data_IF_580243402916
#
_entry.id   IF_580243402916
#
_cell.length_a   1.000
_cell.length_b   1.000
_cell.length_c   1.000
_cell.angle_alpha   90.00
_cell.angle_beta   90.00
_cell.angle_gamma   90.00
#
_symmetry.space_group_name_H-M   'P 1'
#
loop_
_entity.id
_entity.type
_entity.pdbx_description
1 polymer ?
#
# COMPACT_ATOMS: atom_id res chain seq x y z
N UNK A 1 -16.37 11.04 -47.26
CA UNK A 1 -16.51 9.75 -46.80
C UNK A 1 -16.86 9.95 -45.24
N UNK A 2 -17.72 9.31 -44.91
CA UNK A 2 -18.01 8.51 -44.29
C UNK A 2 -17.47 8.92 -42.44
N UNK A 3 -18.24 9.12 -41.59
CA UNK A 3 -19.19 8.06 -40.63
C UNK A 3 -18.64 6.98 -39.96
N UNK A 4 -18.05 8.00 -38.54
CA UNK A 4 -18.08 7.32 -37.15
C UNK A 4 -18.13 8.13 -36.36
N UNK A 5 -19.66 8.56 -36.03
CA UNK A 5 -20.72 8.26 -35.22
C UNK A 5 -19.83 7.87 -34.13
N UNK A 6 -20.21 9.10 -33.38
CA UNK A 6 -21.12 9.15 -32.07
C UNK A 6 -20.74 8.32 -30.94
N UNK A 7 -20.79 8.03 -29.86
CA UNK A 7 -20.74 7.79 -28.52
C UNK A 7 -18.84 8.03 -28.38
N UNK A 8 -18.61 8.90 -27.30
CA UNK A 8 -18.51 8.43 -26.00
C UNK A 8 -18.91 10.22 -25.05
N UNK A 9 -19.95 10.70 -25.13
CA UNK A 9 -20.83 10.68 -23.75
C UNK A 9 -19.33 10.92 -22.79
N UNK A 10 -19.69 12.19 -22.34
CA UNK A 10 -19.95 12.44 -21.11
C UNK A 10 -19.22 11.16 -19.51
N UNK A 11 -18.56 11.44 -18.79
CA UNK A 11 -18.13 10.07 -18.16
C UNK A 11 -16.64 10.45 -17.37
N UNK A 12 -16.29 11.22 -16.41
CA UNK A 12 -15.48 11.67 -15.42
C UNK A 12 -14.93 10.49 -14.91
N UNK A 13 -14.26 9.40 -15.38
CA UNK A 13 -13.51 8.58 -15.32
C UNK A 13 -12.76 8.18 -16.75
N UNK A 14 -11.70 8.26 -16.66
CA UNK A 14 -10.61 7.31 -15.55
C UNK A 14 -9.18 8.56 -15.40
N UNK A 15 -8.84 9.13 -14.18
CA UNK A 15 -7.70 8.97 -13.26
C UNK A 15 -7.02 7.20 -13.58
N UNK A 16 -6.98 7.02 -14.50
CA UNK A 16 -6.06 5.51 -14.80
C UNK A 16 -4.78 6.17 -14.96
N UNK A 17 -4.37 6.63 -13.60
CA UNK A 17 -2.95 7.09 -13.01
C UNK A 17 -2.45 5.73 -13.27
N UNK A 18 -1.91 5.60 -14.39
CA UNK A 18 -0.28 5.10 -15.00
C UNK A 18 0.49 5.36 -14.04
N UNK A 19 0.22 5.12 -12.45
CA UNK A 19 1.06 4.65 -12.12
C UNK A 19 2.37 3.25 -12.28
N UNK A 20 2.72 3.54 -12.77
CA UNK A 20 3.92 2.80 -13.45
C UNK A 20 4.26 2.18 -12.36
N UNK A 21 4.08 0.90 -12.35
CA UNK A 21 4.91 -0.18 -12.29
C UNK A 21 6.41 0.00 -11.79
N UNK A 22 6.72 1.02 -10.83
CA UNK A 22 8.40 1.41 -10.56
C UNK A 22 8.16 -0.61 -9.42
N UNK A 23 9.24 -0.88 -10.71
CA UNK A 23 10.43 -1.26 -11.12
C UNK A 23 11.10 -1.47 -9.11
N UNK A 24 11.54 -2.62 -8.73
CA UNK A 24 12.24 -3.26 -7.58
C UNK A 24 11.82 -4.35 -7.24
N UNK A 25 12.67 -5.24 -6.93
CA UNK A 25 12.42 -6.55 -7.23
C UNK A 25 12.12 -6.56 -5.15
N UNK A 26 11.14 -8.07 -5.22
CA UNK A 26 10.71 -8.34 -4.23
C UNK A 26 12.00 -8.70 -3.20
N UNK A 27 12.74 -7.61 -2.39
CA UNK A 27 13.96 -7.24 -1.71
C UNK A 27 13.96 -8.04 -0.17
N UNK A 28 13.22 -9.09 -0.16
CA UNK A 28 13.01 -9.90 1.30
C UNK A 28 13.87 -9.59 2.54
N UNK A 29 14.98 -9.19 1.92
CA UNK A 29 16.34 -9.36 3.20
C UNK A 29 16.62 -7.67 3.89
N UNK A 30 16.32 -7.78 5.35
CA UNK A 30 16.25 -6.18 6.29
C UNK A 30 17.76 -6.06 5.56
N UNK A 31 17.68 -4.73 5.04
CA UNK A 31 18.49 -3.87 4.77
C UNK A 31 18.67 -2.07 5.00
N UNK A 32 19.08 -1.62 5.74
CA UNK A 32 18.63 -0.45 6.03
C UNK A 32 18.27 0.57 5.00
N UNK A 33 18.23 0.50 3.59
CA UNK A 33 17.98 0.91 2.53
C UNK A 33 16.32 0.39 2.34
N UNK A 34 16.24 -0.48 2.56
CA UNK A 34 14.92 -0.83 2.47
C UNK A 34 13.94 -0.31 3.16
N UNK A 35 14.65 0.15 4.65
CA UNK A 35 13.58 1.05 5.73
C UNK A 35 13.40 2.19 5.19
N UNK A 36 14.31 3.13 4.66
CA UNK A 36 13.41 4.00 4.50
C UNK A 36 12.14 3.83 2.93
N UNK A 37 12.55 3.12 2.07
CA UNK A 37 11.50 2.99 1.23
C UNK A 37 10.18 2.31 1.33
N UNK A 38 10.00 1.53 2.56
CA UNK A 38 9.26 0.90 2.77
C UNK A 38 8.21 1.62 3.75
N UNK A 39 8.78 2.93 4.49
CA UNK A 39 8.36 3.81 5.37
C UNK A 39 7.14 4.88 4.45
N UNK A 40 7.71 5.26 3.11
CA UNK A 40 6.88 6.08 2.39
C UNK A 40 5.46 4.87 2.00
N UNK A 41 5.80 3.65 1.59
CA UNK A 41 4.72 3.17 1.30
C UNK A 41 3.77 2.85 2.25
N UNK A 42 4.32 2.56 3.86
CA UNK A 42 3.75 2.56 4.66
C UNK A 42 2.41 4.08 4.63
N UNK A 43 3.00 5.01 4.88
CA UNK A 43 2.68 6.55 4.49
C UNK A 43 1.07 6.32 3.12
N UNK A 44 1.58 5.79 2.05
CA UNK A 44 0.80 5.97 1.13
C UNK A 44 -0.32 4.98 0.72
N UNK A 45 0.23 3.62 1.74
CA UNK A 45 -0.92 2.69 2.01
C UNK A 45 -1.99 3.05 3.41
N UNK A 46 -1.67 3.78 3.96
CA UNK A 46 -2.23 4.14 4.86
C UNK A 46 -3.39 5.41 4.42
N UNK A 47 -2.81 6.48 3.89
CA UNK A 47 -3.64 7.19 2.68
C UNK A 47 -4.76 6.78 2.01
N UNK A 48 -4.55 5.29 1.50
CA UNK A 48 -5.34 4.84 0.41
C UNK A 48 -6.42 4.29 1.19
N UNK A 49 -6.10 3.69 2.31
CA UNK A 49 -6.76 3.09 3.64
C UNK A 49 -7.81 4.47 4.00
N UNK A 50 -7.22 5.45 5.03
CA UNK A 50 -8.46 6.28 5.13
C UNK A 50 -9.19 7.28 3.82
N UNK A 51 -9.01 7.21 2.49
CA UNK A 51 -9.79 7.86 1.70
C UNK A 51 -10.52 6.32 1.52
N UNK A 52 -9.91 5.34 1.68
CA UNK A 52 -11.08 4.68 0.82
C UNK A 52 -10.75 3.05 2.28
N UNK A 53 -11.71 3.40 3.07
CA UNK A 53 -11.75 2.17 4.22
C UNK A 53 -12.48 0.68 3.98
N UNK A 54 -12.16 0.31 2.51
CA UNK A 54 -12.32 -1.28 2.73
C UNK A 54 -11.30 -2.23 3.16
N UNK A 55 -12.39 -3.60 3.22
CA UNK A 55 -11.04 -4.80 3.69
C UNK A 55 -10.08 -5.20 3.51
N UNK A 56 -10.52 -4.66 1.62
CA UNK A 56 -8.61 -5.03 1.28
C UNK A 56 -7.84 -3.99 1.36
N UNK A 57 -8.35 -2.60 1.33
CA UNK A 57 -7.20 -1.97 1.25
C UNK A 57 -6.52 -1.52 3.27
N UNK A 58 -7.44 -2.19 4.35
CA UNK A 58 -6.77 -2.29 5.68
C UNK A 58 -5.93 -3.18 5.03
N UNK A 59 -6.16 -4.30 4.73
CA UNK A 59 -5.36 -5.58 4.96
C UNK A 59 -3.66 -5.51 4.17
N UNK A 60 -3.66 -4.68 3.01
CA UNK A 60 -3.08 -3.75 2.07
C UNK A 60 -2.31 -3.15 3.61
N UNK A 61 -2.89 -1.98 3.71
CA UNK A 61 -2.27 -0.91 4.90
C UNK A 61 -1.27 -2.11 5.49
N UNK A 62 -2.08 -3.13 6.82
CA UNK A 62 -1.33 -3.84 7.35
C UNK A 62 0.14 -4.88 6.84
N UNK A 63 -0.29 -5.22 5.83
CA UNK A 63 1.03 -6.08 4.83
C UNK A 63 2.12 -4.71 5.02
N UNK A 64 1.89 -4.17 4.38
CA UNK A 64 2.59 -2.58 4.00
C UNK A 64 3.59 -2.27 5.55
N UNK A 65 2.90 -2.42 6.74
CA UNK A 65 3.25 -2.35 7.70
C UNK A 65 4.43 -2.98 8.38
N UNK A 66 3.78 -4.65 8.33
CA UNK A 66 4.41 -5.84 8.40
C UNK A 66 6.03 -5.31 7.98
N UNK A 67 5.51 -5.52 6.40
CA UNK A 67 7.07 -5.74 5.50
C UNK A 67 7.66 -4.46 6.04
N UNK A 68 7.93 -3.17 6.53
CA UNK A 68 7.93 -2.10 6.86
C UNK A 68 9.38 -2.98 8.07
N UNK A 69 8.53 -3.07 9.28
CA UNK A 69 8.90 -3.78 10.58
C UNK A 69 10.09 -4.72 10.10
N UNK A 70 10.19 -5.52 9.55
CA UNK A 70 10.94 -6.85 8.91
C UNK A 70 11.74 -6.22 8.49
N UNK A 71 11.84 -5.09 7.46
CA UNK A 71 12.83 -4.34 6.82
C UNK A 71 13.73 -3.81 7.66
N UNK A 72 13.21 -3.23 8.72
CA UNK A 72 13.89 -2.43 9.87
C UNK A 72 14.39 -3.61 11.34
N UNK A 73 15.02 -4.11 11.26
CA UNK A 73 15.70 -5.07 12.24
C UNK A 73 15.61 -3.89 13.58
N UNK A 74 16.69 -3.53 13.35
CA UNK A 74 15.98 -2.03 14.60
C UNK A 74 15.20 -1.33 14.98
N UNK A 75 14.29 -1.47 14.55
CA UNK A 75 12.40 -1.32 14.90
C UNK A 75 11.87 -3.00 15.63
N UNK A 76 12.61 -3.76 14.95
CA UNK A 76 11.59 -4.92 15.37
C UNK A 76 12.20 -5.30 16.46
N UNK A 77 12.07 -4.85 17.92
CA UNK A 77 12.39 -5.28 19.14
C UNK A 77 11.61 -4.93 20.21
N UNK A 78 11.56 -5.61 21.01
CA UNK A 78 10.97 -5.28 22.34
C UNK A 78 9.14 -4.93 21.95
N UNK A 79 8.86 -3.89 22.79
CA UNK A 79 7.30 -3.47 22.95
C UNK A 79 7.40 -3.44 21.11
N UNK A 80 8.01 -2.99 20.02
CA UNK A 80 7.32 -2.86 18.78
C UNK A 80 6.85 -3.80 17.75
N UNK A 81 7.51 -5.14 18.49
CA UNK A 81 7.01 -6.12 17.59
C UNK A 81 5.40 -6.30 18.52
N UNK A 82 5.31 -6.66 19.82
CA UNK A 82 3.85 -6.58 20.17
C UNK A 82 3.06 -5.72 19.87
N UNK A 83 3.47 -4.15 19.70
CA UNK A 83 2.46 -3.68 19.33
C UNK A 83 2.09 -3.97 17.56
N UNK A 84 2.88 -4.28 16.77
CA UNK A 84 2.76 -4.91 15.32
C UNK A 84 1.67 -5.95 15.78
N UNK A 85 2.18 -6.72 16.21
CA UNK A 85 1.60 -8.22 16.52
C UNK A 85 -0.02 -8.19 16.78
N UNK A 86 -0.32 -7.11 17.83
CA UNK A 86 -1.55 -6.83 18.67
C UNK A 86 -1.96 -5.74 17.23
N UNK A 87 -1.69 -5.16 16.27
CA UNK A 87 -2.20 -4.27 14.97
C UNK A 87 -2.60 -5.23 14.39
N UNK A 88 -1.93 -6.21 13.74
CA UNK A 88 -1.97 -7.13 12.54
C UNK A 88 -2.96 -8.05 13.19
N UNK A 89 -3.37 -8.39 14.29
CA UNK A 89 -4.49 -9.16 15.08
C UNK A 89 -6.29 -8.32 14.95
N UNK A 90 -6.14 -6.59 15.07
CA UNK A 90 -7.13 -6.36 14.89
C UNK A 90 -7.81 -6.40 13.78
N UNK A 91 -9.19 -6.82 13.05
CA UNK A 91 -9.90 -7.00 12.00
C UNK A 91 -10.17 -5.78 11.45
N UNK A 92 -10.12 -6.22 10.12
CA UNK A 92 -10.17 -4.48 9.30
C UNK A 92 -12.26 -5.08 9.28
N UNK A 93 -11.87 -3.78 8.72
CA UNK A 93 -13.72 -3.54 8.25
C UNK A 93 -14.21 -4.27 7.28
N UNK A 94 -15.22 -4.87 7.65
CA UNK A 94 -16.16 -5.91 6.70
C UNK A 94 -16.54 -5.37 5.11
#
# INVERSE_FOLDING_TARGET
MQKLIKTIISGSAYTAVMLVLSCGGKDSSPNPLNCGSNSDKVSAAAMTYVQSPTKANCEAYKNVVKDFYKSCASFYTGSAKQALDEFLAEPCPN
#
